data_IF_888416277295
#
_entry.id   IF_888416277295
#
_cell.length_a   1.000
_cell.length_b   1.000
_cell.length_c   1.000
_cell.angle_alpha   90.00
_cell.angle_beta   90.00
_cell.angle_gamma   90.00
#
_symmetry.space_group_name_H-M   'P 1'
#
loop_
_entity.id
_entity.type
_entity.pdbx_description
1 polymer ?
#
# COMPACT_ATOMS: atom_id res chain seq x y z
N UNK A 1 62.83 -12.44 29.83
CA UNK A 1 62.26 -11.58 28.40
C UNK A 1 60.94 -12.19 27.97
N UNK A 2 60.14 -11.87 28.57
CA UNK A 2 58.62 -12.22 28.64
C UNK A 2 57.59 -11.08 27.97
N UNK A 3 56.52 -11.39 27.30
CA UNK A 3 55.81 -10.54 26.60
C UNK A 3 55.88 -9.84 25.17
N UNK A 4 55.70 -10.26 24.53
CA UNK A 4 55.03 -10.02 22.79
C UNK A 4 54.48 -10.79 22.00
N UNK A 5 53.47 -11.70 22.62
CA UNK A 5 52.54 -12.37 21.88
C UNK A 5 51.19 -12.43 22.82
N UNK A 6 50.74 -10.89 22.65
CA UNK A 6 49.26 -11.35 22.76
C UNK A 6 48.66 -9.92 22.38
N UNK A 7 47.17 -9.97 21.58
CA UNK A 7 46.77 -8.66 20.86
C UNK A 7 46.58 -8.37 19.55
N UNK A 8 45.92 -9.21 19.05
CA UNK A 8 45.65 -8.74 17.38
C UNK A 8 44.75 -9.89 16.80
N UNK A 9 43.73 -10.09 17.84
CA UNK A 9 42.61 -11.13 16.80
C UNK A 9 41.67 -10.46 17.53
N UNK A 10 41.05 -9.08 17.33
CA UNK A 10 39.60 -8.43 17.62
C UNK A 10 39.35 -7.56 16.20
N UNK A 11 38.35 -7.68 15.81
CA UNK A 11 37.42 -6.92 14.65
C UNK A 11 37.66 -6.73 13.86
N UNK A 12 36.92 -7.76 12.86
CA UNK A 12 36.51 -7.95 11.66
C UNK A 12 35.24 -8.49 11.73
N UNK A 13 34.33 -8.64 12.14
CA UNK A 13 32.99 -9.00 11.11
C UNK A 13 32.20 -7.69 10.86
N UNK A 14 32.34 -7.09 9.53
CA UNK A 14 31.71 -6.60 8.91
C UNK A 14 30.00 -6.72 9.04
N UNK A 15 28.97 -6.03 10.03
CA UNK A 15 27.80 -5.97 9.97
C UNK A 15 27.47 -5.92 8.51
N UNK A 16 27.08 -7.00 8.34
CA UNK A 16 26.10 -7.25 6.90
C UNK A 16 25.05 -6.09 7.33
N UNK A 17 24.87 -5.55 7.28
CA UNK A 17 23.68 -4.47 7.00
C UNK A 17 22.97 -4.70 5.81
N UNK A 18 22.87 -5.87 5.57
CA UNK A 18 21.49 -6.00 4.55
C UNK A 18 20.78 -5.19 4.31
N UNK A 19 20.54 -3.93 3.70
CA UNK A 19 19.72 -2.70 3.41
C UNK A 19 18.85 -3.74 2.69
N UNK A 20 18.10 -4.35 3.18
CA UNK A 20 16.78 -5.27 1.89
C UNK A 20 16.38 -3.58 1.75
N UNK A 21 15.70 -3.28 0.57
CA UNK A 21 14.86 -1.99 -0.14
C UNK A 21 13.82 -2.34 0.72
N UNK A 22 13.26 -1.33 0.95
CA UNK A 22 11.93 -0.95 1.59
C UNK A 22 10.56 -1.97 0.36
N UNK A 23 9.88 -2.59 0.55
CA UNK A 23 8.91 -3.59 -0.39
C UNK A 23 8.43 -2.36 -0.92
N UNK A 24 8.26 -2.03 -2.35
CA UNK A 24 7.16 -1.51 -2.69
C UNK A 24 5.54 -1.09 -2.11
N UNK A 25 5.13 -1.03 -1.96
CA UNK A 25 3.40 -0.36 -1.43
C UNK A 25 2.35 -1.19 -2.48
N UNK A 26 2.73 -1.42 -3.47
CA UNK A 26 2.23 -2.03 -4.74
C UNK A 26 2.70 -3.48 -4.60
N UNK A 27 3.36 -4.00 -4.20
CA UNK A 27 3.81 -5.30 -3.43
C UNK A 27 3.08 -5.75 -2.48
N UNK A 28 3.14 -4.69 -1.16
CA UNK A 28 2.69 -5.23 -0.40
C UNK A 28 0.97 -5.66 -0.30
N UNK A 29 -0.01 -4.31 -1.21
CA UNK A 29 -0.89 -4.14 -1.33
C UNK A 29 -1.66 -5.61 -2.07
N UNK A 30 -0.49 -6.03 -3.10
CA UNK A 30 -0.65 -7.52 -3.96
C UNK A 30 -0.72 -8.52 -3.10
N UNK A 31 0.12 -8.64 -1.88
CA UNK A 31 0.32 -9.33 -0.97
C UNK A 31 -0.68 -9.89 -0.26
N UNK A 32 -0.79 -8.55 0.10
CA UNK A 32 -2.15 -8.84 1.06
C UNK A 32 -3.26 -9.44 0.03
N UNK A 33 -3.97 -8.78 -0.70
CA UNK A 33 -4.81 -9.25 -1.39
C UNK A 33 -4.98 -10.76 -1.68
N UNK A 34 -3.58 -11.51 -2.30
CA UNK A 34 -3.28 -12.68 -2.21
C UNK A 34 -3.67 -13.55 -1.12
N UNK A 35 -3.12 -13.24 0.13
CA UNK A 35 -3.70 -13.56 1.72
C UNK A 35 -4.89 -13.62 1.91
N UNK A 36 -5.75 -12.66 1.44
CA UNK A 36 -7.38 -12.73 1.41
C UNK A 36 -7.54 -13.68 1.07
N UNK A 37 -7.55 -13.73 -1.08
CA UNK A 37 -8.09 -14.58 -1.65
C UNK A 37 -8.23 -15.72 -1.28
N UNK A 38 -6.50 -16.29 -0.35
CA UNK A 38 -6.28 -17.78 -0.14
C UNK A 38 -7.17 -18.09 1.54
N UNK A 39 -7.23 -17.11 2.07
CA UNK A 39 -8.32 -16.85 3.41
C UNK A 39 -9.56 -17.36 2.73
N UNK A 40 -10.25 -16.94 1.95
CA UNK A 40 -11.63 -16.98 1.29
C UNK A 40 -12.29 -18.41 1.06
N UNK A 41 -11.03 -18.75 0.22
CA UNK A 41 -10.94 -20.01 -0.21
C UNK A 41 -10.91 -21.53 0.32
N UNK A 42 -10.35 -20.79 2.06
CA UNK A 42 -9.94 -21.91 2.99
C UNK A 42 -11.40 -21.58 3.96
N UNK A 43 -11.60 -20.43 4.27
CA UNK A 43 -12.65 -20.24 5.18
C UNK A 43 -14.78 -20.31 4.75
N UNK A 44 -14.62 -19.49 3.38
CA UNK A 44 -16.12 -19.72 2.72
C UNK A 44 -16.30 -21.22 2.39
N UNK A 45 -17.31 -21.90 2.65
CA UNK A 45 -17.48 -23.44 1.86
C UNK A 45 -18.17 -23.07 0.69
N UNK A 46 -19.02 -22.10 0.85
CA UNK A 46 -20.55 -22.26 -0.57
C UNK A 46 -19.38 -21.46 -1.64
N UNK A 47 -19.39 -22.33 -2.50
CA UNK A 47 -18.51 -21.48 -4.03
C UNK A 47 -19.22 -20.77 -4.77
N UNK A 48 -20.37 -19.91 -4.37
CA UNK A 48 -20.90 -18.77 -5.44
C UNK A 48 -20.83 -17.45 -4.38
N UNK A 49 -21.19 -17.79 -3.47
CA UNK A 49 -20.65 -16.97 -2.15
C UNK A 49 -18.78 -16.22 -1.93
N UNK A 50 -18.20 -17.36 -2.49
CA UNK A 50 -16.92 -17.24 -2.06
C UNK A 50 -16.18 -16.50 -3.75
N UNK A 51 -16.78 -16.65 -5.18
CA UNK A 51 -16.44 -16.34 -6.00
C UNK A 51 -16.68 -15.28 -5.92
N UNK A 52 -17.90 -14.71 -5.12
CA UNK A 52 -18.42 -13.16 -5.22
C UNK A 52 -17.44 -12.38 -4.33
N UNK A 53 -17.03 -12.76 -3.13
CA UNK A 53 -16.18 -13.06 -2.41
C UNK A 53 -14.60 -12.02 -3.20
N UNK A 54 -14.05 -13.20 -3.74
CA UNK A 54 -13.12 -12.94 -4.47
C UNK A 54 -12.93 -12.28 -5.40
N UNK A 55 -14.23 -11.44 -6.29
CA UNK A 55 -14.22 -10.37 -6.91
C UNK A 55 -14.31 -8.98 -6.43
N UNK A 56 -15.00 -9.42 -4.94
CA UNK A 56 -14.79 -8.05 -4.08
C UNK A 56 -13.29 -7.43 -3.59
N UNK A 57 -12.49 -9.02 -3.30
CA UNK A 57 -11.05 -9.06 -2.69
C UNK A 57 -10.26 -8.14 -4.18
N UNK A 58 -10.63 -8.39 -5.14
CA UNK A 58 -10.32 -8.23 -6.95
C UNK A 58 -10.03 -6.57 -7.12
N UNK A 59 -11.57 -6.05 -6.80
CA UNK A 59 -12.07 -4.69 -6.53
C UNK A 59 -11.17 -3.84 -6.18
N UNK A 60 -11.35 -4.73 -4.82
CA UNK A 60 -10.30 -3.72 -3.42
C UNK A 60 -9.06 -3.95 -4.16
N UNK A 61 -8.30 -4.76 -4.46
CA UNK A 61 -6.71 -4.94 -4.73
C UNK A 61 -6.26 -3.19 -5.96
N UNK A 62 -7.63 -3.20 -6.92
CA UNK A 62 -7.58 -2.60 -8.48
C UNK A 62 -7.99 -0.72 -7.55
N UNK A 63 -8.47 -1.05 -6.76
CA UNK A 63 -9.09 0.41 -6.39
C UNK A 63 -7.52 0.79 -4.91
N UNK A 64 -6.98 0.09 -4.46
CA UNK A 64 -5.90 0.35 -3.40
C UNK A 64 -4.96 0.82 -4.76
N UNK A 65 -4.38 -0.22 -5.86
CA UNK A 65 -3.24 0.48 -6.63
C UNK A 65 -3.48 1.79 -7.47
N UNK A 66 -4.78 2.13 -7.67
CA UNK A 66 -4.77 3.77 -8.42
C UNK A 66 -4.59 4.57 -7.38
N UNK A 67 -4.39 4.58 -6.28
CA UNK A 67 -4.27 5.71 -5.52
C UNK A 67 -2.68 5.96 -5.51
N UNK A 68 -1.47 4.56 -5.80
CA UNK A 68 -0.32 5.22 -6.26
C UNK A 68 -0.31 5.56 -7.45
N UNK A 69 -1.16 5.56 -8.06
CA UNK A 69 -1.03 6.03 -9.38
C UNK A 69 -1.44 7.58 -9.78
N UNK A 70 -2.39 7.80 -8.85
CA UNK A 70 -2.99 9.56 -8.39
C UNK A 70 -1.90 9.89 -7.55
N UNK A 71 -0.97 9.78 -7.08
CA UNK A 71 -0.39 10.33 -6.41
C UNK A 71 1.17 10.56 -7.42
N UNK A 72 1.02 9.57 -8.03
CA UNK A 72 2.44 9.94 -9.02
C UNK A 72 2.07 10.59 -9.87
N UNK A 73 0.62 10.94 -10.72
CA UNK A 73 0.68 11.77 -11.78
C UNK A 73 0.40 13.01 -10.97
N UNK A 74 0.06 13.22 -9.70
CA UNK A 74 -0.32 14.36 -9.04
C UNK A 74 1.18 15.29 -9.00
N UNK A 75 1.83 14.29 -8.71
CA UNK A 75 3.65 14.64 -8.17
C UNK A 75 3.84 15.11 -9.84
N UNK A 76 3.42 14.41 -10.83
CA UNK A 76 4.72 14.96 -11.83
C UNK A 76 3.80 15.66 -12.50
N UNK A 77 2.65 16.09 -11.85
CA UNK A 77 2.12 17.41 -12.55
C UNK A 77 2.54 18.59 -11.80
N UNK A 78 2.58 18.66 -10.56
CA UNK A 78 2.86 19.93 -9.88
C UNK A 78 4.36 20.32 -10.24
N UNK A 79 4.88 19.27 -10.28
CA UNK A 79 6.73 19.55 -10.50
C UNK A 79 6.21 20.20 -11.77
N UNK A 80 5.79 19.81 -13.19
CA UNK A 80 5.51 20.37 -14.54
C UNK A 80 5.33 21.81 -14.05
N UNK A 81 4.09 22.34 -13.39
CA UNK A 81 3.86 23.17 -12.87
C UNK A 81 4.43 24.40 -12.31
N UNK A 82 5.79 23.68 -10.91
CA UNK A 82 6.63 24.39 -10.79
C UNK A 82 7.76 24.84 -11.26
N UNK A 83 8.19 23.90 -12.50
CA UNK A 83 9.07 24.17 -13.93
C UNK A 83 8.61 25.73 -14.62
N UNK A 84 7.16 25.74 -14.41
CA UNK A 84 6.67 26.79 -15.29
C UNK A 84 6.74 28.12 -15.05
N UNK A 85 7.61 28.39 -14.53
CA UNK A 85 7.61 30.52 -13.72
C UNK A 85 6.27 31.16 -13.57
N UNK A 86 5.68 31.18 -14.71
CA UNK A 86 4.72 31.62 -15.53
C UNK A 86 3.44 31.16 -15.23
N UNK A 87 3.37 29.79 -14.70
CA UNK A 87 2.16 28.83 -14.20
C UNK A 87 1.09 29.88 -13.33
N UNK A 88 0.09 30.48 -13.59
CA UNK A 88 -1.22 30.57 -12.83
C UNK A 88 -1.33 30.08 -11.79
N UNK A 89 -1.04 30.18 -10.50
CA UNK A 89 -2.09 29.55 -8.86
C UNK A 89 -3.11 28.77 -9.24
N UNK A 90 -4.14 29.48 -9.61
CA UNK A 90 -5.43 28.51 -10.38
C UNK A 90 -5.36 27.19 -11.02
N UNK A 91 -3.98 27.05 -11.80
CA UNK A 91 -3.98 25.43 -12.16
C UNK A 91 -3.33 24.51 -11.27
N UNK A 92 -2.66 24.96 -9.70
CA UNK A 92 -1.96 24.35 -8.96
C UNK A 92 -3.38 24.12 -8.13
N UNK A 93 -3.95 25.03 -7.86
CA UNK A 93 -5.94 24.72 -7.51
C UNK A 93 -6.59 23.40 -8.09
N UNK A 94 -6.50 23.64 -9.43
CA UNK A 94 -7.35 22.64 -10.85
C UNK A 94 -6.18 21.01 -10.22
N UNK A 95 -5.32 21.30 -10.13
CA UNK A 95 -4.35 19.62 -10.35
C UNK A 95 -4.79 19.41 -8.78
N UNK A 96 -5.00 20.38 -7.71
CA UNK A 96 -5.46 19.57 -6.06
C UNK A 96 -6.96 19.33 -5.76
N UNK A 97 -7.66 20.24 -7.00
CA UNK A 97 -9.00 19.89 -6.83
C UNK A 97 -9.71 18.06 -7.86
N UNK A 98 -8.83 18.14 -8.99
CA UNK A 98 -8.91 16.85 -9.44
C UNK A 98 -8.34 15.79 -8.80
N UNK A 99 -7.35 15.91 -8.23
CA UNK A 99 -7.18 14.66 -7.38
C UNK A 99 -7.65 14.44 -6.18
N UNK A 100 -8.33 15.58 -5.38
CA UNK A 100 -9.11 15.03 -4.21
C UNK A 100 -10.38 14.74 -4.46
N UNK A 101 -11.21 15.11 -5.76
CA UNK A 101 -12.35 14.37 -6.10
C UNK A 101 -12.08 12.44 -6.77
N UNK A 102 -10.70 12.27 -7.22
CA UNK A 102 -10.10 10.76 -6.97
C UNK A 102 -10.27 10.26 -6.15
N UNK A 103 -9.93 11.07 -4.92
CA UNK A 103 -9.54 10.54 -3.66
C UNK A 103 -11.00 10.21 -2.98
N UNK A 104 -12.05 11.39 -2.84
CA UNK A 104 -13.29 10.86 -2.67
C UNK A 104 -14.49 9.58 -3.60
N UNK A 105 -14.03 9.39 -4.51
CA UNK A 105 -14.12 8.49 -5.88
C UNK A 105 -13.70 7.10 -4.58
N UNK A 106 -12.75 7.59 -4.98
CA UNK A 106 -11.85 5.91 -4.81
C UNK A 106 -12.25 5.58 -3.21
N UNK A 107 -12.75 6.57 -1.78
CA UNK A 107 -12.90 6.18 -0.64
C UNK A 107 -14.21 5.60 -0.74
N UNK A 108 -14.95 5.58 -1.41
CA UNK A 108 -16.87 5.29 -1.83
C UNK A 108 -16.12 4.06 -2.23
N UNK A 109 -15.91 3.88 -3.06
CA UNK A 109 -15.14 2.57 -3.77
C UNK A 109 -14.54 1.23 -2.50
N UNK A 110 -13.63 2.14 -2.03
CA UNK A 110 -13.13 0.78 -0.38
C UNK A 110 -14.00 0.75 0.40
N UNK A 111 -15.12 1.70 0.63
CA UNK A 111 -16.41 1.52 1.80
C UNK A 111 -17.05 0.35 0.89
N UNK A 112 -17.36 0.76 -0.01
CA UNK A 112 -18.94 -0.21 -0.82
C UNK A 112 -17.99 -1.58 -1.17
N UNK A 113 -17.07 -1.93 -1.12
CA UNK A 113 -15.79 -3.39 -1.07
C UNK A 113 -15.96 -4.01 0.32
N UNK A 114 -15.73 -3.19 1.36
CA UNK A 114 -15.94 -3.62 2.78
C UNK A 114 -17.17 -3.77 2.57
N UNK A 115 -18.30 -3.06 3.12
CA UNK A 115 -19.18 -3.49 3.09
C UNK A 115 -19.94 -4.49 2.71
N UNK A 116 -19.60 -4.89 1.45
CA UNK A 116 -20.19 -5.84 0.65
C UNK A 116 -19.73 -7.65 1.45
N UNK A 117 -17.97 -7.08 1.36
CA UNK A 117 -17.34 -8.24 1.90
C UNK A 117 -18.22 -8.90 3.30
N UNK A 118 -18.49 -7.47 4.59
CA UNK A 118 -18.57 -8.00 5.95
C UNK A 118 -20.54 -8.30 5.53
N UNK A 119 -21.20 -8.12 4.75
CA UNK A 119 -22.58 -8.67 4.41
C UNK A 119 -22.37 -9.88 3.86
N UNK A 120 -21.88 -10.36 2.88
CA UNK A 120 -21.00 -11.90 2.64
C UNK A 120 -20.49 -12.26 3.18
N UNK A 121 -19.92 -12.20 4.25
CA UNK A 121 -19.71 -12.98 5.04
C UNK A 121 -20.71 -13.21 6.62
N UNK A 122 -20.13 -14.17 7.30
CA UNK A 122 -20.45 -14.53 8.99
C UNK A 122 -19.37 -13.98 9.71
N UNK A 123 -19.68 -13.49 10.96
CA UNK A 123 -18.69 -12.97 12.22
C UNK A 123 -17.50 -13.92 12.46
N UNK A 124 -17.37 -15.43 11.95
CA UNK A 124 -16.49 -15.90 11.96
C UNK A 124 -15.32 -15.68 10.94
N UNK A 125 -16.16 -16.14 9.78
CA UNK A 125 -15.50 -15.94 8.17
C UNK A 125 -15.20 -14.21 8.34
N UNK A 126 -15.53 -13.53 9.22
CA UNK A 126 -15.65 -11.73 8.47
C UNK A 126 -14.08 -11.76 9.52
N UNK A 127 -14.17 -11.71 10.83
CA UNK A 127 -12.73 -12.36 11.91
C UNK A 127 -11.38 -12.57 11.14
N UNK A 128 -11.67 -13.72 10.66
CA UNK A 128 -10.47 -13.88 9.47
C UNK A 128 -10.00 -13.01 8.14
N UNK A 129 -10.79 -11.91 7.90
CA UNK A 129 -10.29 -11.50 6.64
C UNK A 129 -9.69 -9.85 7.64
N UNK A 130 -10.88 -9.38 8.40
CA UNK A 130 -10.65 -7.80 8.79
C UNK A 130 -8.91 -7.45 8.80
N UNK A 131 -8.39 -8.31 9.57
CA UNK A 131 -6.80 -7.90 9.66
C UNK A 131 -6.70 -8.14 8.42
N UNK A 132 -6.34 -8.95 7.44
CA UNK A 132 -5.77 -8.66 5.83
C UNK A 132 -6.30 -7.03 5.73
N UNK A 133 -7.92 -7.35 5.35
CA UNK A 133 -7.88 -5.94 4.75
C UNK A 133 -7.60 -4.89 5.15
N UNK A 134 -7.11 -4.53 7.20
CA UNK A 134 -6.69 -3.57 7.55
C UNK A 134 -5.13 -3.40 7.37
N UNK A 135 -4.62 -4.68 6.65
CA UNK A 135 -3.08 -4.85 6.38
C UNK A 135 -3.06 -4.11 4.87
N UNK A 136 -3.94 -4.89 4.17
CA UNK A 136 -4.12 -3.71 2.65
C UNK A 136 -4.25 -2.52 2.60
N UNK A 137 -4.97 -1.97 3.45
CA UNK A 137 -5.27 -0.05 3.60
C UNK A 137 -4.13 0.23 4.48
N UNK A 138 -3.04 -0.22 4.76
CA UNK A 138 -2.23 0.39 5.86
C UNK A 138 -1.17 0.47 4.25
N UNK A 139 -0.92 -0.90 4.02
CA UNK A 139 -0.18 -0.81 2.83
C UNK A 139 -0.65 0.36 1.78
N UNK A 140 -1.47 0.66 1.24
CA UNK A 140 -1.98 1.73 0.55
C UNK A 140 -1.51 3.56 1.19
N UNK A 141 -1.64 3.03 2.20
CA UNK A 141 -1.67 4.08 2.98
C UNK A 141 -0.57 5.07 3.33
N UNK A 142 0.50 3.90 3.33
CA UNK A 142 2.29 4.01 3.63
C UNK A 142 2.40 4.58 2.22
N UNK A 143 1.86 4.29 0.50
CA UNK A 143 2.59 5.07 -0.15
C UNK A 143 2.28 6.41 -0.34
N UNK A 144 1.38 7.01 0.30
CA UNK A 144 0.95 8.41 0.15
C UNK A 144 2.10 9.08 1.52
N UNK A 145 2.43 8.81 1.97
CA UNK A 145 3.21 9.68 3.07
C UNK A 145 4.53 8.93 2.32
N UNK A 146 5.36 8.15 1.55
CA UNK A 146 6.44 8.17 0.78
C UNK A 146 6.61 9.17 -0.35
N UNK A 147 5.08 8.97 -0.84
CA UNK A 147 4.93 9.96 -2.36
C UNK A 147 5.13 11.36 -1.66
N UNK A 148 4.74 12.02 -0.64
CA UNK A 148 4.51 13.64 0.25
C UNK A 148 6.08 13.73 0.45
N UNK A 149 7.15 12.60 1.02
CA UNK A 149 8.23 12.89 1.68
C UNK A 149 9.06 12.31 1.07
N UNK A 150 9.21 12.47 -0.40
CA UNK A 150 10.39 12.08 -1.50
C UNK A 150 11.10 10.74 -1.28
N UNK A 151 10.20 9.58 -0.34
CA UNK A 151 11.31 8.82 -0.63
C UNK A 151 12.44 8.14 0.43
N UNK A 152 12.73 9.33 1.47
CA UNK A 152 13.72 9.13 2.78
C UNK A 152 13.44 8.03 3.46
N UNK A 153 12.97 7.02 3.56
CA UNK A 153 13.25 5.88 4.64
C UNK A 153 14.38 5.14 4.79
#
# INVERSE_FOLDING_TARGET
MRSLLLTALLTALPLASCASDPVPPEQLIREQAAAMRSAIAKVVAEPARRAELLAQVDALELVLQEQNRDLNQLSVELQSLNADYDAPRARFEEALAHFRERVDARYVRVQAAHFEMVRRTDAKEWKRLVDLEHAALKAAGTADVQALTGGKS
#
